data_IF_863402791178
#
_entry.id   IF_863402791178
#
_cell.length_a   1.000
_cell.length_b   1.000
_cell.length_c   1.000
_cell.angle_alpha   90.00
_cell.angle_beta   90.00
_cell.angle_gamma   90.00
#
_symmetry.space_group_name_H-M   'P 1'
#
loop_
_entity.id
_entity.type
_entity.pdbx_description
1 polymer ?
#
# COMPACT_ATOMS: atom_id res chain seq x y z
N UNK A 1 15.01 -35.95 3.38
CA UNK A 1 14.37 -35.33 3.89
C UNK A 1 12.79 -35.24 3.10
N UNK A 2 11.42 -36.69 2.98
CA UNK A 2 10.41 -36.94 2.30
C UNK A 2 9.48 -36.07 3.15
N UNK A 3 9.21 -34.98 2.48
CA UNK A 3 7.65 -33.69 2.39
C UNK A 3 6.79 -34.55 2.04
N UNK A 4 5.95 -35.35 2.86
CA UNK A 4 4.86 -36.03 2.52
C UNK A 4 3.39 -35.16 2.25
N UNK A 5 2.76 -35.24 1.70
CA UNK A 5 1.17 -34.40 1.33
C UNK A 5 0.73 -35.00 2.70
N UNK A 6 0.89 -36.14 3.12
CA UNK A 6 -0.22 -36.62 3.98
C UNK A 6 0.34 -36.17 5.49
N UNK A 7 1.56 -35.88 5.81
CA UNK A 7 2.17 -35.27 7.18
C UNK A 7 2.17 -33.76 7.22
N UNK A 8 1.18 -33.30 6.17
CA UNK A 8 0.39 -31.40 6.21
C UNK A 8 -0.93 -31.70 6.81
N UNK A 9 -1.37 -33.05 6.48
CA UNK A 9 -2.82 -33.22 6.95
C UNK A 9 -3.10 -33.67 8.48
N UNK A 10 -2.29 -34.39 8.90
CA UNK A 10 -2.46 -35.76 10.31
C UNK A 10 -2.14 -34.70 11.19
N UNK A 11 -1.66 -33.58 11.49
CA UNK A 11 -0.94 -32.39 12.74
C UNK A 11 -0.62 -31.03 12.50
N UNK A 12 -1.37 -30.85 11.48
CA UNK A 12 -0.51 -29.41 10.71
C UNK A 12 -2.26 -28.82 10.45
N UNK A 13 -3.22 -29.56 10.46
CA UNK A 13 -4.83 -28.80 9.92
C UNK A 13 -4.97 -27.73 11.42
N UNK A 14 -4.26 -27.48 12.00
CA UNK A 14 -4.94 -26.07 12.82
C UNK A 14 -4.50 -24.84 12.11
N UNK A 15 -2.86 -25.10 11.55
CA UNK A 15 -2.32 -24.09 11.13
C UNK A 15 -2.78 -23.82 9.52
N UNK A 16 -3.33 -25.29 8.75
CA UNK A 16 -3.95 -24.53 7.71
C UNK A 16 -5.62 -23.69 7.66
N UNK A 17 -5.96 -24.61 9.27
CA UNK A 17 -7.30 -23.23 9.13
C UNK A 17 -6.91 -21.40 9.57
N UNK A 18 -5.80 -21.72 10.51
CA UNK A 18 -5.14 -20.17 10.97
C UNK A 18 -5.17 -19.58 9.98
N UNK A 19 -4.13 -20.14 8.25
CA UNK A 19 -4.42 -19.29 7.29
C UNK A 19 -4.80 -19.45 6.19
N UNK A 20 -5.93 -20.30 6.32
CA UNK A 20 -7.36 -20.46 5.42
C UNK A 20 -8.33 -19.52 5.67
N UNK A 21 -9.09 -19.65 7.29
CA UNK A 21 -10.28 -18.81 7.31
C UNK A 21 -10.47 -17.17 7.65
N UNK A 22 -8.99 -16.76 8.25
CA UNK A 22 -8.82 -15.31 7.58
C UNK A 22 -8.71 -14.56 6.04
N UNK A 23 -7.99 -15.66 5.26
CA UNK A 23 -8.30 -15.34 3.60
C UNK A 23 -9.43 -15.66 3.74
N UNK A 24 -10.41 -16.48 3.62
CA UNK A 24 -11.34 -16.99 3.15
C UNK A 24 -12.58 -15.51 4.24
N UNK A 25 -12.89 -15.54 4.96
CA UNK A 25 -13.53 -14.10 5.76
C UNK A 25 -13.21 -13.07 4.69
N UNK A 26 -11.79 -12.48 4.42
CA UNK A 26 -11.59 -11.07 3.90
C UNK A 26 -11.76 -11.68 2.35
N UNK A 27 -11.72 -12.59 1.81
CA UNK A 27 -12.52 -12.65 0.64
C UNK A 27 -13.93 -12.70 0.46
N UNK A 28 -14.60 -13.17 1.59
CA UNK A 28 -16.35 -13.03 1.28
C UNK A 28 -16.71 -11.11 1.53
N UNK A 29 -15.72 -10.71 2.47
CA UNK A 29 -16.14 -9.11 2.53
C UNK A 29 -15.69 -8.53 1.01
N UNK A 30 -14.78 -8.89 0.65
CA UNK A 30 -14.17 -8.27 -0.67
C UNK A 30 -15.06 -8.75 -2.09
N UNK A 31 -16.11 -10.19 -1.94
CA UNK A 31 -16.82 -9.91 -2.76
C UNK A 31 -18.36 -9.19 -1.98
N UNK A 32 -18.59 -9.19 -1.09
CA UNK A 32 -19.54 -8.29 -0.64
C UNK A 32 -19.44 -7.41 -0.78
N UNK A 33 -18.55 -6.16 -0.86
CA UNK A 33 -18.37 -4.86 -1.24
C UNK A 33 -17.71 -4.45 -2.29
N UNK A 34 -17.89 -5.91 -3.49
CA UNK A 34 -17.41 -5.33 -4.49
C UNK A 34 -16.46 -4.65 -5.45
N UNK A 35 -15.45 -4.98 -4.29
CA UNK A 35 -14.05 -4.99 -4.47
C UNK A 35 -13.58 -5.73 -5.63
N UNK A 36 -12.46 -4.68 -6.66
CA UNK A 36 -11.85 -6.18 -7.69
C UNK A 36 -11.05 -6.95 -7.59
N UNK A 37 -11.44 -8.43 -8.17
CA UNK A 37 -12.07 -7.97 -9.55
C UNK A 37 -13.73 -9.19 -9.32
N UNK A 38 -14.00 -8.52 -8.34
CA UNK A 38 -15.91 -9.23 -7.91
C UNK A 38 -16.31 -8.24 -8.30
N UNK A 39 -16.17 -6.55 -8.53
CA UNK A 39 -17.10 -5.24 -8.55
C UNK A 39 -15.82 -4.55 -9.29
N UNK A 40 -16.59 -3.21 -9.28
CA UNK A 40 -15.71 -2.04 -9.83
C UNK A 40 -15.29 -1.12 -8.90
N UNK A 41 -15.12 -1.64 -7.22
CA UNK A 41 -14.62 -0.62 -6.42
C UNK A 41 -12.98 -1.58 -5.99
N UNK A 42 -12.37 -0.30 -5.62
CA UNK A 42 -10.76 -0.53 -5.58
C UNK A 42 -10.79 -0.26 -4.27
N UNK A 43 -9.66 -1.51 -3.48
CA UNK A 43 -9.16 -1.32 -2.25
C UNK A 43 -8.64 -0.50 -1.90
N UNK A 44 -7.54 0.03 -2.76
CA UNK A 44 -6.58 1.23 -2.88
C UNK A 44 -7.45 2.74 -2.63
N UNK A 45 -8.59 2.82 -2.16
CA UNK A 45 -9.30 3.75 -2.45
C UNK A 45 -9.09 4.49 -1.25
N UNK A 46 -9.13 4.24 -0.30
CA UNK A 46 -9.29 5.44 1.01
C UNK A 46 -7.33 5.83 1.42
N UNK A 47 -6.64 4.96 0.75
CA UNK A 47 -4.82 4.88 1.19
C UNK A 47 -4.35 5.62 0.02
N UNK A 48 -4.85 5.54 -1.36
CA UNK A 48 -4.89 6.23 -2.92
C UNK A 48 -5.00 7.76 -2.42
N UNK A 49 -6.58 7.90 -2.30
CA UNK A 49 -7.30 9.39 -2.42
C UNK A 49 -6.52 9.47 -1.32
N UNK A 50 -6.59 9.25 -0.10
CA UNK A 50 -6.27 10.54 1.25
C UNK A 50 -4.85 10.35 1.13
N UNK A 51 -3.85 10.25 0.63
CA UNK A 51 -2.38 10.06 0.81
C UNK A 51 -1.83 9.93 -0.21
N UNK A 52 -1.69 9.11 -0.91
CA UNK A 52 -0.53 8.96 -2.12
C UNK A 52 -0.76 9.92 -3.57
N UNK A 53 -2.04 10.31 -3.07
CA UNK A 53 -2.11 11.70 -4.33
C UNK A 53 -1.69 12.65 -3.77
N UNK A 54 -1.73 13.36 -2.79
CA UNK A 54 -0.76 14.34 -1.96
C UNK A 54 0.65 13.83 -1.81
N UNK A 55 1.08 12.70 -1.67
CA UNK A 55 2.30 12.97 -1.69
C UNK A 55 3.43 12.45 -2.88
N UNK A 56 2.15 12.00 -4.46
CA UNK A 56 3.19 12.28 -5.58
C UNK A 56 3.06 13.15 -6.28
N UNK A 57 1.66 14.47 -5.79
CA UNK A 57 1.54 16.08 -5.92
C UNK A 57 2.69 16.67 -5.04
N UNK A 58 3.42 16.17 -3.66
CA UNK A 58 4.27 17.16 -3.19
C UNK A 58 5.15 16.83 -4.19
N UNK A 59 5.94 15.34 -4.56
CA UNK A 59 6.64 15.03 -4.95
C UNK A 59 7.40 15.87 -6.56
N UNK A 60 6.36 15.78 -7.10
CA UNK A 60 5.87 16.74 -8.47
C UNK A 60 6.44 18.34 -8.29
N UNK A 61 5.51 18.67 -6.91
CA UNK A 61 5.84 19.98 -7.07
C UNK A 61 7.17 20.61 -6.07
N UNK A 62 8.05 18.91 -5.69
CA UNK A 62 9.09 19.64 -5.17
C UNK A 62 10.55 19.23 -6.46
N UNK A 63 10.37 18.88 -7.17
CA UNK A 63 11.20 19.27 -8.92
C UNK A 63 10.98 19.87 -9.66
N UNK A 64 9.41 20.33 -9.39
CA UNK A 64 9.38 21.48 -10.54
C UNK A 64 8.86 22.86 -9.85
N UNK A 65 8.67 23.30 -9.09
CA UNK A 65 7.65 24.26 -8.56
C UNK A 65 9.03 24.65 -6.82
N UNK A 66 9.23 24.17 -6.11
CA UNK A 66 10.19 24.59 -5.21
C UNK A 66 10.90 22.90 -4.52
N UNK A 67 12.11 23.50 -4.90
CA UNK A 67 12.88 22.39 -4.65
C UNK A 67 13.14 22.95 -3.03
N UNK A 68 13.28 23.56 -2.16
CA UNK A 68 13.06 23.89 -0.96
C UNK A 68 12.35 22.90 -0.01
N UNK A 69 11.32 22.53 -0.54
CA UNK A 69 10.20 21.81 -0.30
C UNK A 69 10.41 20.25 0.24
N UNK A 70 11.79 20.06 -0.20
CA UNK A 70 12.29 18.81 -0.18
C UNK A 70 12.55 17.94 1.63
N UNK A 71 12.98 19.17 2.51
CA UNK A 71 13.12 19.02 3.53
C UNK A 71 12.31 19.46 4.38
N UNK A 72 11.50 20.12 4.12
CA UNK A 72 10.69 20.43 5.01
C UNK A 72 8.99 21.51 4.05
N UNK A 73 8.00 20.68 4.52
CA UNK A 73 6.94 21.61 3.91
C UNK A 73 5.84 22.04 4.98
N UNK A 74 5.50 23.54 4.84
CA UNK A 74 4.64 23.97 5.79
C UNK A 74 2.76 23.64 5.53
N UNK A 75 3.02 22.78 4.39
CA UNK A 75 1.36 21.91 4.04
C UNK A 75 1.73 20.48 4.89
N UNK A 76 2.51 20.27 5.47
CA UNK A 76 2.58 18.85 6.49
C UNK A 76 2.05 18.89 7.80
N UNK A 77 0.72 18.87 7.62
CA UNK A 77 -0.34 19.32 9.26
C UNK A 77 -0.29 21.02 9.22
N UNK A 78 0.79 21.20 10.22
CA UNK A 78 1.24 22.25 10.59
C UNK A 78 2.37 23.14 10.15
N UNK A 79 3.16 22.52 9.37
CA UNK A 79 4.79 21.87 9.04
C UNK A 79 5.24 21.18 9.56
N UNK A 80 6.20 20.69 8.89
CA UNK A 80 7.07 19.89 9.31
C UNK A 80 8.48 18.61 8.28
N UNK A 81 9.24 18.33 8.93
CA UNK A 81 10.42 17.34 8.08
C UNK A 81 9.39 16.19 7.16
N UNK A 82 10.33 16.61 6.01
CA UNK A 82 9.49 15.55 5.13
C UNK A 82 10.45 14.35 4.65
N UNK A 83 11.80 14.62 5.28
CA UNK A 83 12.93 13.60 4.79
C UNK A 83 12.06 12.12 5.11
N UNK A 84 11.59 11.30 6.46
CA UNK A 84 11.30 10.70 6.65
C UNK A 84 10.24 9.93 5.44
N UNK A 85 8.96 11.16 4.78
CA UNK A 85 8.19 10.62 4.29
C UNK A 85 9.12 10.38 2.48
N UNK A 86 9.65 10.67 2.33
CA UNK A 86 10.54 10.84 1.05
C UNK A 86 11.36 9.44 1.19
N UNK A 87 12.28 9.05 2.39
CA UNK A 87 12.54 7.62 2.46
C UNK A 87 11.28 6.42 2.60
N UNK A 88 10.38 6.63 3.51
CA UNK A 88 9.27 5.48 3.62
C UNK A 88 8.24 5.81 2.26
N UNK A 89 8.16 6.47 1.41
CA UNK A 89 7.00 6.34 0.65
C UNK A 89 7.69 6.61 -1.15
N UNK A 90 8.74 7.74 -1.22
CA UNK A 90 8.64 8.15 -2.50
C UNK A 90 10.23 8.20 -3.22
N UNK A 91 11.21 7.91 -2.20
CA UNK A 91 13.05 7.48 -2.72
C UNK A 91 12.77 5.81 -3.96
N UNK A 92 11.06 5.29 -3.83
CA UNK A 92 11.71 4.21 -4.78
C UNK A 92 11.59 4.76 -6.40
N UNK A 93 12.75 4.26 -7.06
CA UNK A 93 13.57 4.70 -9.20
C UNK A 93 11.70 4.49 -9.71
N UNK A 94 11.00 3.81 -9.35
CA UNK A 94 9.84 3.86 -10.06
C UNK A 94 8.34 4.84 -10.29
N UNK A 95 9.09 5.62 -8.61
CA UNK A 95 8.26 7.06 -8.33
C UNK A 95 8.76 8.18 -9.35
N UNK A 96 9.77 7.94 -9.90
CA UNK A 96 9.87 9.01 -10.94
C UNK A 96 9.17 9.20 -12.73
N UNK A 97 8.52 8.02 -12.94
CA UNK A 97 6.92 8.00 -13.21
C UNK A 97 6.02 9.19 -13.31
N UNK A 98 5.60 10.00 -11.93
CA UNK A 98 4.77 10.74 -11.18
C UNK A 98 5.71 12.31 -11.65
N UNK A 99 7.24 12.15 -12.15
CA UNK A 99 7.36 13.35 -12.60
C UNK A 99 7.93 13.90 -13.86
N UNK A 100 7.36 12.41 -14.64
CA UNK A 100 7.56 12.63 -16.15
C UNK A 100 6.18 12.57 -16.48
N UNK A 101 4.99 12.41 -15.68
CA UNK A 101 3.95 12.46 -16.56
C UNK A 101 2.72 13.10 -15.76
#
# INVERSE_FOLDING_TARGET
MQFSIKSLFKNQWPLLLSFFVPAFILLGIYIVQGVYPFGNDSLMTVDLGQQYVDFFAYYRQTFYEDPSSFFYSFSKAIGGDMVGLWAYYLTSPFNIIFVIF
#
